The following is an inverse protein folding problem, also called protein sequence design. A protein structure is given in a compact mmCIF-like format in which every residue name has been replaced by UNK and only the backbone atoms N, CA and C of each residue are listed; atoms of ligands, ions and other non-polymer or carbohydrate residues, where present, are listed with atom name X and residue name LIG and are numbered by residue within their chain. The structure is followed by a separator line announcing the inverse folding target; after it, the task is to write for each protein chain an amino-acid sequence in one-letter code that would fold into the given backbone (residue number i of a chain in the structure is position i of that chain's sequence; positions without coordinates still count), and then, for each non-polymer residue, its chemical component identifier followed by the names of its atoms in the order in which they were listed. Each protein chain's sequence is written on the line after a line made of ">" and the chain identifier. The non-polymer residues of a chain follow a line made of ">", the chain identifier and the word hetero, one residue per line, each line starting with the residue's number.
data_IF_750223880209
#
_entry.id   IF_750223880209
#
_cell.length_a   1.000
_cell.length_b   1.000
_cell.length_c   1.000
_cell.angle_alpha   90.00
_cell.angle_beta   90.00
_cell.angle_gamma   90.00
#
_symmetry.space_group_name_H-M   'P 1'
#
loop_
_entity.id
_entity.type
_entity.pdbx_description
1 polymer ?
#
# COMPACT_ATOMS: atom_id res chain seq x y z
N UNK A 1 8.97 9.72 -1.81
CA UNK A 1 7.31 10.45 -2.33
C UNK A 1 6.30 9.55 -1.09
N UNK A 2 6.29 10.07 0.32
CA UNK A 2 5.45 9.82 0.88
C UNK A 2 4.05 9.60 0.73
N UNK A 3 3.56 8.31 0.63
CA UNK A 3 2.56 7.82 0.44
C UNK A 3 1.50 8.69 0.56
N UNK A 4 0.96 9.61 -0.15
CA UNK A 4 -0.34 10.38 0.24
C UNK A 4 -1.89 10.02 -0.26
N UNK A 5 -2.44 10.03 0.88
CA UNK A 5 -4.18 9.34 0.75
C UNK A 5 -4.77 10.20 -0.48
N UNK A 6 -4.32 11.39 -1.22
CA UNK A 6 -4.88 12.18 -1.99
C UNK A 6 -3.55 11.91 -3.50
N UNK A 7 -2.87 10.82 -3.23
CA UNK A 7 -2.06 10.81 -4.45
C UNK A 7 -2.96 10.05 -5.67
N UNK A 8 -3.53 10.71 -6.65
CA UNK A 8 -3.82 10.15 -7.78
C UNK A 8 -3.29 8.75 -8.27
N UNK A 9 -2.08 8.61 -8.00
CA UNK A 9 -1.25 7.43 -8.45
C UNK A 9 -1.54 6.38 -7.45
N UNK A 10 -1.72 6.51 -6.44
CA UNK A 10 -1.98 5.91 -4.92
C UNK A 10 -3.76 5.38 -5.00
N UNK A 11 -4.25 6.16 -5.30
CA UNK A 11 -6.01 5.90 -5.83
C UNK A 11 -6.63 5.30 -6.62
N UNK A 12 -5.51 5.53 -7.83
CA UNK A 12 -5.90 4.32 -8.84
C UNK A 12 -5.13 3.40 -9.07
N UNK A 13 -3.89 2.79 -7.94
CA UNK A 13 -3.83 1.31 -7.97
C UNK A 13 -4.49 0.42 -7.08
N UNK A 14 -5.83 1.30 -6.74
CA UNK A 14 -6.72 0.68 -5.94
C UNK A 14 -7.51 -0.50 -6.69
N UNK A 15 -7.75 -1.72 -6.28
CA UNK A 15 -8.40 -2.35 -7.11
C UNK A 15 -10.19 -2.85 -6.60
N UNK A 16 -11.15 -2.24 -7.79
CA UNK A 16 -12.17 -2.15 -6.81
C UNK A 16 -13.11 -4.02 -6.33
N UNK A 17 -12.38 -4.74 -6.56
CA UNK A 17 -12.45 -6.24 -6.71
C UNK A 17 -12.40 -6.08 -5.18
N UNK A 18 -10.91 -6.02 -4.66
CA UNK A 18 -10.36 -6.02 -3.58
C UNK A 18 -11.23 -5.06 -2.53
N UNK A 19 -12.06 -4.02 -3.09
CA UNK A 19 -12.92 -3.49 -2.13
C UNK A 19 -14.24 -3.79 -1.90
N UNK A 20 -14.58 -4.38 -2.72
CA UNK A 20 -15.63 -5.65 -3.02
C UNK A 20 -15.88 -6.64 -1.83
N UNK A 21 -14.57 -7.37 -1.60
CA UNK A 21 -14.19 -8.26 -0.65
C UNK A 21 -13.93 -7.80 0.73
N UNK A 22 -13.61 -6.68 0.41
CA UNK A 22 -13.47 -5.82 1.90
C UNK A 22 -14.30 -5.62 2.36
N UNK A 23 -15.59 -4.63 1.60
CA UNK A 23 -16.82 -4.26 1.72
C UNK A 23 -17.46 -5.13 2.40
N UNK A 24 -17.73 -6.51 1.68
CA UNK A 24 -18.56 -7.85 1.92
C UNK A 24 -18.18 -8.44 3.35
N UNK A 25 -16.69 -8.15 3.62
CA UNK A 25 -16.16 -8.95 5.12
C UNK A 25 -16.62 -7.94 6.04
N UNK A 26 -17.11 -6.46 6.01
CA UNK A 26 -17.46 -6.01 6.85
C UNK A 26 -18.94 -5.38 6.74
N UNK A 27 -19.17 -6.23 6.43
CA UNK A 27 -20.89 -6.81 6.33
C UNK A 27 -21.91 -5.38 5.91
N UNK A 28 -21.14 -4.75 4.69
CA UNK A 28 -21.82 -4.29 3.57
C UNK A 28 -22.54 -4.92 2.79
N UNK A 29 -23.73 -4.54 2.32
CA UNK A 29 -24.65 -5.47 1.55
C UNK A 29 -24.58 -4.25 0.10
N UNK A 30 -24.54 -4.80 -1.38
CA UNK A 30 -24.42 -4.41 -2.77
C UNK A 30 -26.22 -4.39 -2.85
N UNK A 31 -26.63 -3.13 -2.92
CA UNK A 31 -27.89 -2.66 -3.00
C UNK A 31 -28.40 -2.57 -4.31
N UNK A 32 -27.51 -2.39 -5.55
CA UNK A 32 -27.89 -2.11 -7.29
C UNK A 32 -26.51 -1.71 -8.05
N UNK A 33 -26.28 -2.60 -9.06
CA UNK A 33 -24.95 -2.52 -9.70
C UNK A 33 -25.64 -2.11 -10.91
N UNK A 34 -24.69 -0.23 -10.94
CA UNK A 34 -24.70 0.12 -12.29
C UNK A 34 -24.49 -0.25 -13.65
N UNK A 35 -24.56 -1.29 -14.28
CA UNK A 35 -23.75 -1.71 -14.84
C UNK A 35 -22.28 -2.00 -14.70
N UNK A 36 -21.57 -1.89 -15.61
CA UNK A 36 -20.27 -2.15 -15.13
C UNK A 36 -19.55 -1.05 -14.54
N UNK A 37 -20.30 0.47 -14.72
CA UNK A 37 -19.46 1.48 -14.05
C UNK A 37 -19.07 1.39 -12.33
N UNK A 38 -20.31 1.47 -11.85
CA UNK A 38 -20.27 1.34 -10.55
C UNK A 38 -21.14 0.56 -9.68
N UNK A 39 -21.21 0.45 -8.40
CA UNK A 39 -21.84 -0.58 -7.10
C UNK A 39 -22.63 0.12 -6.28
N UNK A 40 -23.53 0.60 -5.73
CA UNK A 40 -24.18 1.39 -4.94
C UNK A 40 -23.88 -0.45 -3.51
N UNK A 41 -23.98 0.50 -2.73
CA UNK A 41 -23.17 -0.35 -1.28
C UNK A 41 -23.96 0.04 -0.10
N UNK A 42 -24.47 -0.85 0.87
CA UNK A 42 -25.04 0.22 1.84
C UNK A 42 -24.53 -0.58 3.54
N UNK A 43 -24.57 -0.07 4.52
CA UNK A 43 -24.05 -0.93 5.73
C UNK A 43 -25.47 0.23 6.57
N UNK A 44 -26.37 -1.20 7.30
CA UNK A 44 -27.21 -0.89 8.45
C UNK A 44 -26.69 -1.13 9.58
N UNK A 45 -26.58 -0.49 10.26
CA UNK A 45 -26.22 -0.53 11.34
C UNK A 45 -27.41 0.60 12.83
N UNK A 46 -28.02 -0.21 13.92
CA UNK A 46 -28.73 0.08 14.69
C UNK A 46 -28.75 1.94 14.81
N UNK A 47 -27.42 2.44 14.66
CA UNK A 47 -27.46 3.78 14.42
C UNK A 47 -26.60 4.55 13.52
N UNK A 48 -26.54 3.92 12.57
CA UNK A 48 -25.97 4.56 11.24
C UNK A 48 -26.27 4.03 10.05
N UNK A 49 -26.86 4.56 8.94
CA UNK A 49 -26.79 4.33 7.61
C UNK A 49 -26.19 4.74 6.86
N UNK A 50 -25.15 3.99 6.11
CA UNK A 50 -23.92 5.09 4.89
C UNK A 50 -24.12 4.46 4.34
N UNK A 51 -23.51 4.82 2.79
CA UNK A 51 -23.72 4.38 1.15
C UNK A 51 -22.71 4.80 0.78
N UNK A 52 -21.93 4.09 0.03
CA UNK A 52 -20.71 3.78 -0.87
C UNK A 52 -21.18 3.93 -2.16
N UNK A 53 -20.44 4.59 -3.34
CA UNK A 53 -21.23 4.65 -4.65
C UNK A 53 -19.37 4.20 -4.84
N UNK A 54 -18.85 2.62 -5.08
CA UNK A 54 -18.11 2.60 -5.42
C UNK A 54 -18.08 1.85 -7.64
N UNK A 55 -16.58 2.71 -7.90
CA UNK A 55 -16.75 2.51 -9.19
C UNK A 55 -15.94 1.65 -9.38
N UNK A 56 -16.11 0.72 -10.57
CA UNK A 56 -15.91 -0.31 -11.01
C UNK A 56 -14.36 -0.85 -12.09
N UNK A 57 -14.48 0.67 -12.91
CA UNK A 57 -13.76 0.78 -14.21
C UNK A 57 -13.02 1.97 -13.82
N UNK A 58 -11.62 1.43 -13.77
CA UNK A 58 -10.27 2.18 -13.28
C UNK A 58 -9.66 3.31 -14.66
N UNK A 59 -10.46 3.17 -15.45
CA UNK A 59 -10.35 3.97 -16.63
C UNK A 59 -11.19 5.28 -16.18
N UNK A 60 -12.13 5.26 -15.73
CA UNK A 60 -12.72 6.43 -15.63
C UNK A 60 -12.63 7.91 -15.13
N UNK A 61 -12.40 8.96 -15.57
CA UNK A 61 -11.78 10.32 -15.60
C UNK A 61 -11.49 10.19 -13.93
N UNK A 62 -12.86 10.29 -12.87
CA UNK A 62 -13.50 10.69 -11.75
C UNK A 62 -12.37 9.79 -10.73
N UNK A 63 -12.41 8.47 -11.29
CA UNK A 63 -11.93 7.11 -10.54
C UNK A 63 -11.28 7.66 -9.17
N UNK A 64 -9.89 8.56 -9.33
CA UNK A 64 -9.54 8.63 -7.84
C UNK A 64 -10.31 9.74 -6.79
N UNK A 65 -10.91 10.14 -7.77
CA UNK A 65 -11.81 11.31 -6.50
C UNK A 65 -12.69 10.13 -6.05
N UNK A 66 -13.67 9.67 -6.95
CA UNK A 66 -14.61 8.70 -6.16
C UNK A 66 -13.62 7.57 -4.77
N UNK A 67 -12.80 7.15 -5.24
CA UNK A 67 -12.18 6.48 -4.19
C UNK A 67 -11.82 6.71 -3.27
N UNK A 68 -11.38 8.16 -3.19
CA UNK A 68 -11.12 9.01 -2.44
C UNK A 68 -12.56 9.37 -1.26
N UNK A 69 -13.45 9.28 -1.95
CA UNK A 69 -14.78 8.99 -1.38
C UNK A 69 -15.15 8.32 -0.53
N UNK A 70 -15.09 7.11 -1.41
CA UNK A 70 -15.10 5.87 -0.58
C UNK A 70 -14.08 5.13 0.46
N UNK A 71 -12.66 6.02 0.60
CA UNK A 71 -12.23 5.67 1.52
C UNK A 71 -12.56 6.38 2.70
N UNK A 72 -13.17 8.14 2.66
CA UNK A 72 -13.59 9.19 3.38
C UNK A 72 -14.90 8.26 4.54
N UNK A 73 -15.74 7.54 3.57
CA UNK A 73 -16.71 7.11 3.70
C UNK A 73 -16.30 6.00 4.88
N UNK A 74 -15.71 5.03 4.53
CA UNK A 74 -15.10 3.61 5.35
C UNK A 74 -14.15 4.24 6.62
N UNK A 75 -13.23 5.59 6.84
CA UNK A 75 -12.59 6.42 7.58
C UNK A 75 -13.99 6.46 8.77
N UNK A 76 -14.30 7.21 8.14
CA UNK A 76 -16.18 7.70 8.97
C UNK A 76 -16.71 6.49 9.91
N UNK A 77 -16.91 6.02 9.38
CA UNK A 77 -18.16 4.34 9.28
C UNK A 77 -17.07 3.76 10.55
N UNK A 78 -15.69 3.49 10.46
CA UNK A 78 -15.13 2.38 10.88
C UNK A 78 -14.54 3.28 12.21
N UNK A 79 -14.36 4.61 12.11
CA UNK A 79 -13.99 5.74 13.26
C UNK A 79 -12.16 5.46 12.83
N UNK A 80 -11.61 5.32 12.03
CA UNK A 80 -10.20 4.79 11.84
C UNK A 80 -10.05 6.30 10.77
N UNK A 81 -8.48 6.41 10.34
CA UNK A 81 -8.15 7.66 9.72
C UNK A 81 -7.93 6.95 8.51
N UNK A 82 -8.24 7.73 7.64
CA UNK A 82 -8.02 7.12 5.73
C UNK A 82 -6.97 6.35 5.59
N UNK A 83 -5.85 6.78 6.35
CA UNK A 83 -4.51 6.15 5.96
C UNK A 83 -4.37 4.52 6.22
N UNK A 84 -5.28 4.44 7.38
CA UNK A 84 -5.43 2.89 8.27
C UNK A 84 -6.33 2.17 7.27
N UNK A 85 -7.30 2.55 6.73
CA UNK A 85 -8.44 2.46 5.59
C UNK A 85 -7.45 1.86 4.78
N UNK A 86 -6.88 2.84 3.61
CA UNK A 86 -6.06 2.64 2.95
C UNK A 86 -5.13 1.66 2.53
N UNK A 87 -4.13 1.51 4.11
CA UNK A 87 -3.44 0.43 4.02
C UNK A 87 -3.89 -0.85 4.28
N UNK A 88 -5.23 -1.07 4.37
CA UNK A 88 -5.81 -2.62 4.36
C UNK A 88 -6.32 -3.01 2.93
N UNK A 89 -6.80 -1.63 1.79
CA UNK A 89 -7.40 -1.86 0.26
C UNK A 89 -5.97 -1.51 -0.14
N UNK A 90 -5.26 -1.46 0.16
CA UNK A 90 -3.60 -1.11 -0.92
C UNK A 90 -3.20 -2.59 -0.71
N UNK A 91 -3.45 -3.18 -2.05
CA UNK A 91 -2.65 -4.47 -2.92
C UNK A 91 -1.79 -3.83 -3.76
N UNK A 92 -1.49 -2.96 -4.34
CA UNK A 92 -0.37 -2.46 -5.25
C UNK A 92 -0.04 -1.35 -5.17
N UNK A 93 1.85 -0.33 -5.31
CA UNK A 93 1.74 1.01 -5.23
C UNK A 93 2.77 0.83 -6.12
N UNK A 94 2.36 1.05 -7.60
CA UNK A 94 3.83 1.58 -8.56
C UNK A 94 4.82 2.86 -8.07
N UNK A 95 5.86 2.75 -8.92
CA UNK A 95 6.37 3.45 -8.03
C UNK A 95 6.63 3.93 -6.83
N UNK A 96 6.72 3.08 -5.75
CA UNK A 96 6.52 3.36 -4.36
C UNK A 96 7.92 3.68 -3.80
N UNK A 97 8.47 4.54 -3.04
CA UNK A 97 9.81 4.30 -2.23
C UNK A 97 9.31 4.22 -0.92
N UNK A 98 9.85 2.96 -0.86
CA UNK A 98 10.20 2.23 0.72
C UNK A 98 11.45 2.65 1.35
N UNK A 99 11.50 3.09 2.73
CA UNK A 99 12.08 3.00 3.50
C UNK A 99 11.62 2.13 5.07
N UNK A 100 13.26 1.94 5.41
CA UNK A 100 12.91 0.68 6.26
C UNK A 100 14.52 0.52 6.67
N UNK A 101 14.70 -0.85 7.89
CA UNK A 101 15.75 -1.13 8.57
C UNK A 101 15.87 -2.48 8.02
N UNK A 102 16.60 -2.75 7.42
CA UNK A 102 17.49 -4.38 6.74
C UNK A 102 16.89 -5.56 8.21
N UNK A 103 16.28 -6.06 7.93
CA UNK A 103 16.10 -7.31 9.30
C UNK A 103 16.77 -8.65 8.92
N UNK A 104 16.96 -8.76 7.84
CA UNK A 104 17.80 -9.99 6.84
C UNK A 104 17.96 -10.35 5.52
N UNK A 105 18.96 -10.55 5.38
CA UNK A 105 19.70 -10.70 4.47
C UNK A 105 20.35 -11.86 4.11
N UNK A 106 20.10 -12.85 2.96
CA UNK A 106 19.74 -14.44 1.93
C UNK A 106 20.58 -14.16 1.24
N UNK A 107 21.62 -14.50 0.84
CA UNK A 107 22.99 -14.54 -0.73
C UNK A 107 22.32 -15.59 -1.34
N UNK A 108 21.79 -15.39 -2.64
CA UNK A 108 21.61 -16.41 -3.69
C UNK A 108 23.08 -16.23 -4.87
N UNK A 109 23.07 -17.14 -5.72
CA UNK A 109 24.17 -17.02 -6.66
C UNK A 109 24.50 -16.11 -7.53
N UNK A 110 23.37 -15.21 -7.66
CA UNK A 110 23.90 -13.54 -9.09
C UNK A 110 22.76 -12.91 -8.46
N UNK A 111 22.14 -12.96 -6.60
CA UNK A 111 21.40 -11.64 -6.29
C UNK A 111 21.61 -12.09 -4.80
N UNK A 112 20.98 -10.74 -3.78
CA UNK A 112 21.29 -11.12 -2.32
C UNK A 112 19.42 -10.92 -2.04
N UNK A 113 19.02 -11.35 -1.56
CA UNK A 113 17.82 -11.25 -1.00
C UNK A 113 17.53 -10.27 0.35
N UNK A 114 16.80 -9.39 0.28
CA UNK A 114 17.03 -8.31 1.28
C UNK A 114 15.31 -8.52 2.14
N UNK A 115 15.36 -8.05 3.12
CA UNK A 115 14.21 -7.76 3.67
C UNK A 115 14.25 -6.75 4.65
N UNK A 116 13.44 -5.86 4.70
CA UNK A 116 13.49 -5.08 5.14
C UNK A 116 12.18 -4.31 6.44
N UNK A 117 12.08 -3.88 7.79
CA UNK A 117 10.97 -3.67 8.15
C UNK A 117 10.72 -1.81 7.78
N UNK A 118 9.41 -1.87 7.17
CA UNK A 118 9.33 -0.52 6.58
C UNK A 118 7.98 0.26 6.93
N UNK A 119 7.70 1.21 6.76
CA UNK A 119 6.39 1.39 7.19
C UNK A 119 5.53 2.18 5.49
N UNK A 120 4.63 0.62 5.98
CA UNK A 120 3.55 1.80 4.51
C UNK A 120 2.16 2.04 5.17
N UNK A 121 1.63 2.64 4.23
CA UNK A 121 1.03 3.74 4.79
C UNK A 121 0.45 2.97 6.38
N UNK A 122 1.24 4.41 7.27
CA UNK A 122 1.01 4.23 8.86
C UNK A 122 1.69 2.69 9.44
N UNK A 123 1.54 1.48 8.60
CA UNK A 123 1.73 0.44 9.24
C UNK A 123 2.86 -0.35 9.34
N UNK A 124 3.70 -0.71 9.90
CA UNK A 124 5.14 -1.48 9.58
C UNK A 124 4.31 -2.73 9.13
N UNK A 125 5.94 -3.08 7.95
CA UNK A 125 5.17 -4.26 7.31
C UNK A 125 6.61 -4.69 6.64
N UNK A 126 6.76 -5.95 6.55
CA UNK A 126 7.69 -6.64 6.16
C UNK A 126 7.97 -6.50 4.38
N UNK A 127 9.10 -5.81 4.05
CA UNK A 127 8.95 -6.05 2.34
C UNK A 127 10.31 -6.74 1.90
N UNK A 128 10.21 -7.50 0.90
CA UNK A 128 11.16 -8.51 0.27
C UNK A 128 11.64 -7.93 -0.69
N UNK A 129 12.87 -7.64 -1.26
CA UNK A 129 13.32 -7.59 -2.77
C UNK A 129 14.80 -8.21 -2.88
N UNK A 130 14.80 -8.54 -4.48
CA UNK A 130 16.21 -8.76 -4.65
C UNK A 130 17.17 -7.72 -5.22
N UNK A 131 18.24 -8.18 -4.62
CA UNK A 131 19.24 -6.86 -5.40
C UNK A 131 20.71 -7.22 -5.65
N UNK A 132 20.95 -7.06 -6.95
CA UNK A 132 22.37 -7.38 -7.58
C UNK A 132 23.48 -6.22 -6.97
N UNK A 133 24.45 -6.76 -6.95
CA UNK A 133 26.07 -6.15 -6.74
C UNK A 133 26.01 -4.65 -7.85
N UNK A 134 25.96 -3.40 -6.94
CA UNK A 134 26.83 -3.49 -6.07
C UNK A 134 25.57 -2.94 -4.70
N UNK A 135 24.26 -2.48 -5.17
CA UNK A 135 23.55 -2.51 -4.25
C UNK A 135 23.47 -3.48 -3.07
N UNK A 136 23.62 -4.82 -2.86
CA UNK A 136 23.73 -5.95 -2.23
C UNK A 136 24.51 -5.42 -1.24
N UNK A 137 25.72 -5.05 -1.22
CA UNK A 137 26.90 -4.57 -0.57
C UNK A 137 26.26 -3.30 0.36
N UNK A 138 25.73 -2.46 -0.23
CA UNK A 138 24.85 -1.37 0.55
C UNK A 138 24.23 -1.84 1.64
N UNK A 139 23.40 -2.96 1.37
CA UNK A 139 22.28 -3.80 2.37
C UNK A 139 23.46 -4.75 3.36
N UNK A 140 23.97 -4.89 2.74
CA UNK A 140 24.86 -5.38 3.97
C UNK A 140 25.41 -4.46 5.44
N UNK A 141 25.99 -3.90 4.91
CA UNK A 141 26.45 -2.58 5.18
C UNK A 141 25.50 -1.40 6.52
N UNK A 142 24.43 -1.25 5.27
CA UNK A 142 23.07 -1.08 6.68
C UNK A 142 22.37 -1.89 7.52
N UNK A 143 22.72 -3.47 7.25
CA UNK A 143 22.45 -4.15 8.11
C UNK A 143 23.48 -4.19 9.48
N UNK A 144 24.54 -4.30 9.12
CA UNK A 144 25.49 -4.26 10.40
C UNK A 144 25.68 -3.17 10.90
N UNK A 145 25.56 -2.08 10.33
CA UNK A 145 25.34 -0.26 10.93
C UNK A 145 24.02 -0.32 11.35
N UNK A 146 23.21 -0.79 11.18
CA UNK A 146 21.60 -0.51 11.61
C UNK A 146 21.03 1.19 10.82
N UNK A 147 21.56 1.38 9.86
CA UNK A 147 21.00 2.39 9.15
C UNK A 147 20.00 2.36 8.43
N UNK A 148 19.12 2.73 8.27
CA UNK A 148 17.76 2.50 7.56
C UNK A 148 18.31 2.86 6.20
N UNK A 149 17.57 2.53 5.11
CA UNK A 149 17.49 2.34 3.85
C UNK A 149 16.28 2.81 3.12
N UNK A 150 16.49 3.76 1.69
CA UNK A 150 15.45 3.84 0.64
C UNK A 150 15.83 3.59 -0.12
N UNK A 151 14.78 2.56 -0.92
CA UNK A 151 14.42 1.61 -2.26
C UNK A 151 13.22 2.40 -2.99
N UNK A 152 13.08 2.49 -4.51
CA UNK A 152 12.21 2.65 -5.26
C UNK A 152 11.91 1.80 -5.94
N UNK A 153 11.00 1.20 -6.51
CA UNK A 153 10.01 0.26 -6.88
C UNK A 153 8.82 -0.08 -7.24
N UNK A 154 8.36 -1.28 -7.31
CA UNK A 154 6.61 -1.05 -7.47
C UNK A 154 6.56 -2.37 -6.28
N UNK A 155 5.39 -1.90 -5.81
CA UNK A 155 5.35 -2.62 -4.05
C UNK A 155 3.74 -3.79 -4.31
N UNK A 156 3.94 -4.25 -4.36
CA UNK A 156 2.87 -5.83 -4.29
C UNK A 156 2.64 -6.81 -2.79
N UNK A 157 1.59 -6.59 -2.37
CA UNK A 157 1.03 -7.04 -1.23
C UNK A 157 1.10 -8.43 -1.47
N UNK A 158 1.69 -9.44 -0.72
CA UNK A 158 1.52 -11.00 -0.86
C UNK A 158 0.85 -11.42 0.77
N UNK A 159 -0.38 -11.82 1.03
CA UNK A 159 -0.86 -12.09 2.12
C UNK A 159 -0.33 -10.76 3.37
N UNK A 160 0.58 -11.20 4.06
CA UNK A 160 1.02 -10.50 5.31
C UNK A 160 2.10 -9.45 5.41
N UNK A 161 2.98 -9.48 4.43
CA UNK A 161 3.86 -8.85 3.39
C UNK A 161 3.79 -7.64 2.41
N UNK A 162 5.07 -7.54 1.71
CA UNK A 162 5.03 -6.82 0.59
C UNK A 162 6.19 -7.39 -0.42
N UNK A 163 6.06 -7.72 -1.37
CA UNK A 163 7.31 -7.34 -2.61
C UNK A 163 7.68 -6.27 -2.96
N UNK A 164 8.81 -5.66 -3.06
CA UNK A 164 9.14 -4.41 -3.95
C UNK A 164 9.80 -5.47 -4.99
N UNK A 165 9.37 -5.07 -6.21
CA UNK A 165 9.72 -5.77 -7.67
C UNK A 165 10.24 -4.65 -8.06
N UNK A 166 11.06 -4.84 -9.49
CA UNK A 166 11.76 -3.82 -9.91
C UNK A 166 12.78 -2.49 -9.00
N UNK A 167 13.14 -2.87 -8.26
CA UNK A 167 14.22 -2.12 -7.11
C UNK A 167 15.30 -1.24 -7.80
N UNK A 168 14.80 -0.05 -7.52
CA UNK A 168 15.79 1.07 -7.73
C UNK A 168 16.23 1.62 -6.90
N UNK A 169 17.05 2.23 -7.23
CA UNK A 169 17.92 4.00 -6.30
C UNK A 169 17.64 3.28 -5.18
N UNK A 170 18.69 2.62 -4.46
CA UNK A 170 18.75 1.62 -3.05
C UNK A 170 20.06 2.52 -2.78
N UNK A 171 20.10 3.15 -1.53
CA UNK A 171 20.53 3.97 -1.03
C UNK A 171 20.62 4.05 0.44
N UNK A 172 21.52 4.83 1.31
CA UNK A 172 21.53 4.31 2.89
C UNK A 172 20.87 5.93 3.16
N UNK A 173 19.98 5.78 3.88
CA UNK A 173 19.45 6.89 5.02
C UNK A 173 20.03 7.57 6.19
N UNK A 174 21.05 8.33 5.57
CA UNK A 174 22.11 8.97 6.92
C UNK A 174 21.29 10.17 7.09
N UNK A 175 20.07 10.71 6.61
CA UNK A 175 19.61 11.77 7.03
C UNK A 175 18.83 11.91 8.15
N UNK A 176 18.19 10.32 8.79
CA UNK A 176 17.48 9.67 9.99
C UNK A 176 18.25 9.89 11.32
N UNK A 177 19.38 10.44 11.49
CA UNK A 177 20.78 10.04 11.85
C UNK A 177 21.68 11.34 12.67
N UNK A 178 21.15 12.33 12.04
CA UNK A 178 21.61 13.88 12.35
C UNK A 178 20.29 14.44 13.58
N UNK A 179 19.31 14.10 14.30
CA UNK A 179 18.87 14.56 15.25
C UNK A 179 19.39 13.92 16.71
#
# INVERSE_FOLDING_TARGET
>A
MTLNVRDPDVLNALQPSEIEAYLQAHHWQEQNRISDLGAIWKLHTSYQKSEILLPLQSDLADFALRMSQVLETLATVEQRSKFEVLGDLLTSAPNAIVQGIVTKLQETADTGKVTIMGVVVSKLRRIHFELAEPAYDLAIKAYQARIPVICQGDLVKQGRYFILQNPQHFTLDLQTWID
#
